data_IF_076413328101
#
_entry.id   IF_076413328101
#
_cell.length_a   1.000
_cell.length_b   1.000
_cell.length_c   1.000
_cell.angle_alpha   90.00
_cell.angle_beta   90.00
_cell.angle_gamma   90.00
#
_symmetry.space_group_name_H-M   'P 1'
#
loop_
_entity.id
_entity.type
_entity.pdbx_description
1 polymer ?
#
# COMPACT_ATOMS: atom_id res chain seq x y z
N UNK A 1 15.78 -6.02 -8.73
CA UNK A 1 15.50 -7.01 -7.47
C UNK A 1 13.39 -6.63 -7.55
N UNK A 2 12.80 -7.68 -7.45
CA UNK A 2 11.40 -6.99 -7.15
C UNK A 2 11.01 -7.34 -6.05
N UNK A 3 10.16 -6.61 -5.45
CA UNK A 3 9.92 -6.66 -3.95
C UNK A 3 8.10 -6.65 -4.39
N UNK A 4 7.28 -7.85 -3.38
CA UNK A 4 6.11 -7.70 -3.67
C UNK A 4 5.37 -7.94 -2.09
N UNK A 5 4.50 -6.95 -2.06
CA UNK A 5 3.64 -7.19 -0.92
C UNK A 5 2.59 -7.40 -1.12
N UNK A 6 2.06 -8.26 0.18
CA UNK A 6 0.70 -9.08 0.16
C UNK A 6 0.32 -8.07 1.70
N UNK A 7 -0.92 -7.06 0.83
CA UNK A 7 -1.27 -6.50 1.77
C UNK A 7 -2.88 -5.89 2.05
N UNK A 8 -3.42 -6.06 3.61
CA UNK A 8 -4.59 -5.90 3.89
C UNK A 8 -4.82 -4.27 4.22
N UNK A 9 -5.92 -3.82 3.73
CA UNK A 9 -6.27 -2.46 4.24
C UNK A 9 -6.55 -2.20 5.31
N UNK A 10 -6.97 -3.05 6.05
CA UNK A 10 -7.57 -3.21 7.85
C UNK A 10 -6.73 -3.87 8.51
N UNK A 11 -5.45 -4.33 8.10
CA UNK A 11 -4.04 -4.60 8.95
C UNK A 11 -3.41 -3.76 9.50
N UNK A 12 -3.42 -3.86 11.06
CA UNK A 12 -2.74 -2.37 11.32
C UNK A 12 -1.29 -2.66 11.19
N UNK A 13 -0.57 -4.08 10.85
CA UNK A 13 1.09 -4.04 10.48
C UNK A 13 1.08 -3.40 9.43
N UNK A 14 -0.07 -3.59 8.58
CA UNK A 14 0.28 -3.13 7.15
C UNK A 14 0.71 -1.80 7.08
N UNK A 15 -0.40 -1.17 7.40
CA UNK A 15 -0.26 0.26 8.31
C UNK A 15 0.74 0.84 8.66
N UNK A 16 1.06 0.62 9.92
CA UNK A 16 2.55 0.13 10.59
C UNK A 16 3.60 0.48 8.86
N UNK A 17 3.82 -0.55 8.56
CA UNK A 17 4.88 -0.27 7.14
C UNK A 17 4.63 0.57 6.52
N UNK A 18 3.67 0.94 5.90
CA UNK A 18 2.81 1.96 4.56
C UNK A 18 3.53 3.18 5.53
N UNK A 19 3.27 3.76 6.61
CA UNK A 19 3.70 4.75 7.32
C UNK A 19 5.24 5.10 7.53
N UNK A 20 5.93 3.80 8.44
CA UNK A 20 7.24 4.22 8.64
C UNK A 20 8.34 3.37 7.99
N UNK A 21 7.92 2.14 6.89
CA UNK A 21 9.20 1.11 6.76
C UNK A 21 8.87 2.06 4.86
N UNK A 22 8.08 1.87 4.02
CA UNK A 22 7.37 1.83 3.01
C UNK A 22 8.25 3.62 2.51
N UNK A 23 8.46 4.65 3.01
CA UNK A 23 8.85 5.64 2.73
C UNK A 23 10.78 5.64 2.80
N UNK A 24 11.46 5.06 4.16
CA UNK A 24 12.45 4.39 3.81
C UNK A 24 12.91 3.63 2.49
N UNK A 25 12.06 2.71 2.24
CA UNK A 25 12.27 1.55 1.12
C UNK A 25 12.26 2.55 -0.10
N UNK A 26 11.30 3.46 -0.58
CA UNK A 26 10.87 4.27 -1.61
C UNK A 26 12.24 5.09 -1.76
N UNK A 27 12.72 6.06 -0.88
CA UNK A 27 14.13 6.76 -0.61
C UNK A 27 15.47 5.88 -1.00
N UNK A 28 15.62 4.63 -0.43
CA UNK A 28 16.76 4.34 -0.38
C UNK A 28 17.21 3.13 -1.53
N UNK A 29 15.85 2.84 -2.01
CA UNK A 29 15.79 1.22 -2.91
C UNK A 29 15.20 1.92 -4.46
N UNK A 30 14.37 1.97 -3.80
CA UNK A 30 12.90 2.64 -5.12
C UNK A 30 13.74 3.42 -5.92
N UNK A 31 13.87 4.68 -5.63
CA UNK A 31 13.99 5.91 -6.40
C UNK A 31 15.49 5.46 -7.07
N UNK A 32 16.42 4.62 -6.68
CA UNK A 32 17.78 4.44 -6.97
C UNK A 32 17.93 3.67 -8.17
N UNK A 33 16.31 2.95 -8.82
CA UNK A 33 16.30 2.18 -9.20
C UNK A 33 16.82 0.14 -8.74
N UNK A 34 17.19 0.05 -7.73
CA UNK A 34 17.86 -0.58 -7.08
C UNK A 34 16.93 -1.85 -6.80
N UNK A 35 15.24 -1.46 -6.85
CA UNK A 35 14.17 -2.22 -6.49
C UNK A 35 13.11 -1.83 -7.21
N UNK A 36 12.05 -2.78 -7.40
CA UNK A 36 10.93 -2.24 -8.03
C UNK A 36 10.07 -2.70 -6.62
N UNK A 37 8.74 -2.07 -6.87
CA UNK A 37 7.57 -2.55 -5.82
C UNK A 37 6.16 -2.77 -6.54
N UNK A 38 5.65 -3.95 -6.04
CA UNK A 38 4.52 -4.20 -6.53
C UNK A 38 3.65 -4.28 -4.82
N UNK A 39 2.34 -3.96 -5.54
CA UNK A 39 1.44 -3.81 -4.19
C UNK A 39 0.37 -4.76 -4.40
N UNK A 40 0.34 -6.14 -3.68
CA UNK A 40 -0.53 -7.20 -4.13
C UNK A 40 -2.38 -6.99 -3.10
N UNK A 41 -3.33 -6.91 -3.24
CA UNK A 41 -4.42 -6.75 -2.11
C UNK A 41 -4.36 -8.54 -1.30
N UNK A 42 -4.63 -8.57 -0.23
CA UNK A 42 -4.85 -9.79 0.81
C UNK A 42 -6.16 -9.46 1.30
N UNK A 43 -7.27 -9.60 0.52
CA UNK A 43 -8.58 -9.49 1.41
C UNK A 43 -8.58 -9.86 2.57
N UNK A 44 -9.30 -9.48 3.62
CA UNK A 44 -9.73 -10.41 4.73
C UNK A 44 -10.95 -10.16 4.88
N UNK A 45 -11.80 -8.94 5.00
CA UNK A 45 -13.19 -8.76 5.18
C UNK A 45 -13.56 -7.90 4.27
N UNK A 46 -15.01 -7.44 4.39
CA UNK A 46 -15.67 -6.26 3.57
C UNK A 46 -14.83 -5.11 3.13
N UNK A 47 -14.49 -4.78 4.51
CA UNK A 47 -14.03 -3.32 4.42
C UNK A 47 -13.00 -3.10 3.59
N UNK A 48 -11.98 -4.27 3.84
CA UNK A 48 -10.98 -4.49 3.11
C UNK A 48 -10.98 -4.50 1.77
N UNK A 49 -12.17 -5.34 1.39
CA UNK A 49 -12.51 -5.71 -0.29
C UNK A 49 -12.80 -4.40 -0.66
N UNK A 50 -13.61 -3.36 -0.10
CA UNK A 50 -14.11 -1.96 -0.47
C UNK A 50 -13.44 -0.81 -0.47
N UNK A 51 -12.20 -0.82 0.06
CA UNK A 51 -10.72 -0.07 0.21
C UNK A 51 -10.44 -0.57 -1.03
N UNK A 52 -10.05 -1.73 -1.23
CA UNK A 52 -9.06 -2.38 -2.10
C UNK A 52 -9.77 -1.63 -3.87
N UNK A 53 -11.17 -2.05 -4.10
CA UNK A 53 -11.69 -1.66 -4.98
C UNK A 53 -11.84 0.01 -5.02
N UNK A 54 -11.93 1.21 -4.27
CA UNK A 54 -11.73 2.51 -5.00
C UNK A 54 -10.46 2.25 -5.13
N UNK A 55 -8.91 1.53 -4.37
CA UNK A 55 -7.71 2.39 -4.86
C UNK A 55 -7.58 1.44 -5.93
N UNK A 56 -7.69 0.92 -6.58
CA UNK A 56 -7.49 -0.17 -7.65
C UNK A 56 -8.56 0.93 -8.66
N UNK A 57 -9.78 1.40 -8.66
CA UNK A 57 -10.46 2.10 -9.71
C UNK A 57 -9.05 3.58 -10.30
N UNK A 58 -8.52 3.57 -9.42
CA UNK A 58 -7.27 4.62 -9.99
C UNK A 58 -6.45 4.03 -10.74
N UNK A 59 -6.21 2.61 -10.96
CA UNK A 59 -5.65 2.36 -11.73
C UNK A 59 -4.03 2.00 -11.40
N UNK A 60 -3.20 1.25 -12.24
CA UNK A 60 -1.82 1.01 -11.49
C UNK A 60 -0.88 2.51 -12.13
N UNK A 61 -1.31 3.31 -10.76
CA UNK A 61 -0.59 4.51 -11.21
C UNK A 61 -0.10 5.17 -9.76
N UNK A 62 0.87 6.06 -10.17
CA UNK A 62 1.32 6.75 -8.58
C UNK A 62 -0.07 7.33 -7.92
N UNK A 63 -1.50 7.24 -8.46
CA UNK A 63 -2.31 7.41 -7.94
C UNK A 63 -2.63 6.20 -6.56
N UNK A 64 -2.80 5.26 -7.50
CA UNK A 64 -3.23 3.84 -6.65
C UNK A 64 -2.33 4.06 -5.54
N UNK A 65 -1.36 4.49 -5.15
CA UNK A 65 -0.06 4.27 -3.78
C UNK A 65 -0.69 5.04 -3.65
N UNK A 66 -0.90 6.48 -3.52
CA UNK A 66 -1.47 7.77 -3.39
C UNK A 66 -2.83 7.67 -2.29
N UNK A 67 -3.80 6.70 -2.88
CA UNK A 67 -5.06 6.28 -2.36
C UNK A 67 -4.61 5.66 -1.20
N UNK A 68 -3.88 4.13 -1.20
CA UNK A 68 -3.59 3.15 -0.51
C UNK A 68 -2.74 3.83 0.50
N UNK A 69 -1.91 4.79 0.68
CA UNK A 69 -1.30 5.08 1.28
C UNK A 69 -1.96 5.98 2.42
N UNK A 70 -2.72 6.71 2.02
CA UNK A 70 -4.13 7.58 2.43
C UNK A 70 -4.67 6.68 3.88
N UNK A 71 -5.46 5.70 2.81
CA UNK A 71 -6.18 5.10 3.78
C UNK A 71 -5.74 3.81 4.99
N UNK A 72 -4.00 3.40 5.05
CA UNK A 72 -3.25 3.32 5.53
C UNK A 72 -3.08 4.67 7.08
N UNK A 73 -2.84 5.52 6.72
CA UNK A 73 -2.47 6.95 7.59
C UNK A 73 -3.78 6.78 8.30
N UNK A 74 -4.92 6.49 7.74
CA UNK A 74 -5.96 6.71 8.53
C UNK A 74 -6.96 5.96 8.77
N UNK A 75 -6.11 4.38 8.96
CA UNK A 75 -7.06 3.77 9.17
C UNK A 75 -7.42 3.07 10.59
N UNK A 76 -7.03 4.11 12.09
CA UNK A 76 -7.73 4.13 12.93
C UNK A 76 -9.35 4.70 12.52
N UNK A 77 -9.46 5.96 11.30
CA UNK A 77 -10.58 6.25 11.35
C UNK A 77 -11.67 5.75 10.66
N UNK A 78 -11.64 4.69 9.90
CA UNK A 78 -12.41 3.78 9.35
C UNK A 78 -13.28 2.57 10.32
#
# INVERSE_FOLDING_TARGET
VRLVEFGSMTCSHCADFAVNGEPKLVEQFIKTGNVSFEFRNYVRDPVDITMALIARCAGATPQFFKLTNGMFADQKAI
#
